data_IF_374201987721
#
_entry.id   IF_374201987721
#
_cell.length_a   1.000
_cell.length_b   1.000
_cell.length_c   1.000
_cell.angle_alpha   90.00
_cell.angle_beta   90.00
_cell.angle_gamma   90.00
#
_symmetry.space_group_name_H-M   'P 1'
#
loop_
_entity.id
_entity.type
_entity.pdbx_description
1 polymer ?
#
# COMPACT_ATOMS: atom_id res chain seq x y z
N UNK A 1 -4.62 -6.37 13.40
CA UNK A 1 -5.42 -5.54 13.49
C UNK A 1 -5.29 -4.28 12.40
N UNK A 2 -3.75 -3.57 11.83
CA UNK A 2 -3.94 -2.55 11.02
C UNK A 2 -4.64 -2.68 10.25
N UNK A 3 -4.92 -3.98 9.13
CA UNK A 3 -5.71 -3.38 8.14
C UNK A 3 -7.59 -3.15 8.07
N UNK A 4 -7.85 -3.43 9.07
CA UNK A 4 -9.05 -2.52 9.39
C UNK A 4 -9.12 -1.01 10.31
N UNK A 5 -7.96 -0.82 10.89
CA UNK A 5 -8.00 0.40 11.15
C UNK A 5 -7.54 1.45 10.18
N UNK A 6 -6.42 0.70 9.26
CA UNK A 6 -5.86 1.59 7.51
C UNK A 6 -7.44 2.23 6.94
N UNK A 7 -7.99 0.67 6.82
CA UNK A 7 -9.62 0.96 6.10
C UNK A 7 -10.33 2.21 6.55
N UNK A 8 -10.75 1.73 7.92
CA UNK A 8 -11.36 3.05 8.57
C UNK A 8 -10.97 4.68 8.11
N UNK A 9 -9.58 4.61 8.42
CA UNK A 9 -9.04 5.70 7.99
C UNK A 9 -8.65 6.19 7.14
N UNK A 10 -8.56 5.42 6.01
CA UNK A 10 -8.67 5.89 4.16
C UNK A 10 -10.43 6.34 3.90
N UNK A 11 -11.40 5.56 4.80
CA UNK A 11 -12.82 5.96 4.18
C UNK A 11 -13.10 7.23 4.76
N UNK A 12 -12.55 7.74 6.15
CA UNK A 12 -12.54 8.28 6.69
C UNK A 12 -12.20 9.82 6.22
N UNK A 13 -11.10 9.57 5.54
CA UNK A 13 -9.91 10.97 5.09
C UNK A 13 -10.55 11.47 3.77
N UNK A 14 -10.79 10.34 2.80
CA UNK A 14 -11.33 10.26 1.31
C UNK A 14 -13.09 10.21 1.30
N UNK A 15 -13.95 10.06 2.37
CA UNK A 15 -14.98 9.82 1.92
C UNK A 15 -15.90 10.76 0.78
N UNK A 16 -15.48 12.31 0.56
CA UNK A 16 -16.20 12.70 -0.31
C UNK A 16 -15.64 12.54 -1.91
N UNK A 17 -14.05 11.63 -2.22
CA UNK A 17 -13.64 11.23 -3.14
C UNK A 17 -13.80 9.89 -3.43
N UNK A 18 -14.71 9.20 -2.61
CA UNK A 18 -14.68 8.03 -2.75
C UNK A 18 -15.88 7.63 -3.42
N UNK A 19 -16.65 6.74 -4.01
CA UNK A 19 -17.98 6.26 -4.32
C UNK A 19 -18.63 5.58 -3.24
N UNK A 20 -19.88 6.07 -3.13
CA UNK A 20 -20.95 5.60 -2.15
C UNK A 20 -20.76 3.30 -1.83
N UNK A 21 -21.05 3.34 -3.07
CA UNK A 21 -20.96 1.76 -3.20
C UNK A 21 -19.80 1.39 -2.81
N UNK A 22 -18.50 1.81 -2.95
CA UNK A 22 -17.14 1.24 -3.01
C UNK A 22 -16.86 1.55 -1.04
N UNK A 23 -17.27 2.80 -1.02
CA UNK A 23 -17.44 3.27 0.70
C UNK A 23 -17.99 1.95 1.81
N UNK A 24 -19.70 1.48 1.38
CA UNK A 24 -20.21 0.39 2.00
C UNK A 24 -19.55 -0.70 1.44
N UNK A 25 -19.26 -1.08 0.77
CA UNK A 25 -18.19 -2.52 0.27
C UNK A 25 -17.36 -2.84 1.06
N UNK A 26 -16.65 -1.36 1.38
CA UNK A 26 -14.99 -1.44 2.44
C UNK A 26 -15.93 -1.26 3.79
N UNK A 27 -17.12 -0.88 4.37
CA UNK A 27 -17.51 -0.71 5.87
C UNK A 27 -18.25 -2.20 5.98
N UNK A 28 -18.87 -3.07 4.84
CA UNK A 28 -19.34 -3.94 5.45
C UNK A 28 -17.76 -5.55 5.52
N UNK A 29 -16.95 -5.25 4.49
CA UNK A 29 -15.71 -5.78 5.04
C UNK A 29 -15.04 -5.71 5.90
N UNK A 30 -14.76 -4.69 6.65
CA UNK A 30 -14.14 -4.34 7.93
C UNK A 30 -15.07 -4.45 9.19
N UNK A 31 -16.19 -4.34 9.12
CA UNK A 31 -17.31 -4.99 9.79
C UNK A 31 -17.37 -6.99 10.64
N UNK A 32 -17.18 -7.66 8.76
CA UNK A 32 -17.02 -8.86 8.80
C UNK A 32 -15.86 -9.64 9.30
N UNK A 33 -14.66 -8.90 9.14
CA UNK A 33 -13.36 -9.28 9.63
C UNK A 33 -13.63 -8.90 11.03
N UNK A 34 -13.86 -8.35 11.52
CA UNK A 34 -14.24 -7.82 12.64
C UNK A 34 -14.86 -9.00 13.86
N UNK A 35 -15.93 -9.51 13.21
CA UNK A 35 -16.99 -10.40 14.13
C UNK A 35 -16.19 -11.59 13.36
N UNK A 36 -15.44 -12.26 12.28
CA UNK A 36 -14.66 -12.97 12.12
C UNK A 36 -13.52 -13.37 13.17
N UNK A 37 -12.66 -12.46 13.58
CA UNK A 37 -11.43 -12.21 14.22
C UNK A 37 -12.40 -13.03 15.73
N UNK A 38 -13.35 -12.59 16.23
CA UNK A 38 -14.08 -13.10 17.42
C UNK A 38 -14.11 -13.98 17.52
N UNK A 39 -14.62 -15.38 16.53
CA UNK A 39 -14.70 -16.57 16.27
C UNK A 39 -13.18 -17.11 16.32
N UNK A 40 -12.53 -16.84 16.14
CA UNK A 40 -11.01 -17.25 15.79
C UNK A 40 -10.90 -18.40 14.84
N UNK A 41 -11.42 -18.03 13.78
CA UNK A 41 -11.64 -19.15 12.41
C UNK A 41 -10.79 -18.46 11.68
N UNK A 42 -9.24 -18.98 11.78
CA UNK A 42 -8.27 -18.52 10.79
C UNK A 42 -8.24 -18.81 9.10
N UNK A 43 -9.65 -19.76 8.47
CA UNK A 43 -9.87 -19.89 7.09
C UNK A 43 -10.49 -18.94 6.92
N UNK A 44 -11.65 -18.49 7.88
CA UNK A 44 -12.21 -17.00 7.49
C UNK A 44 -11.75 -15.81 7.49
N UNK A 45 -11.00 -15.89 8.80
CA UNK A 45 -10.06 -14.57 8.33
C UNK A 45 -9.10 -13.80 7.77
N UNK A 46 -8.17 -15.09 7.64
CA UNK A 46 -7.37 -15.37 6.08
C UNK A 46 -8.65 -14.39 4.36
N UNK A 47 -9.44 -15.44 4.38
CA UNK A 47 -10.23 -14.94 3.45
C UNK A 47 -10.87 -13.53 3.51
N UNK A 48 -11.18 -12.80 4.27
CA UNK A 48 -11.97 -11.82 4.96
C UNK A 48 -11.00 -10.76 4.78
N UNK A 49 -9.62 -11.24 5.73
CA UNK A 49 -8.15 -10.25 5.32
C UNK A 49 -8.17 -9.87 3.57
N UNK A 50 -8.16 -10.62 3.10
CA UNK A 50 -7.96 -10.40 1.71
C UNK A 50 -9.04 -10.02 0.59
N UNK A 51 -10.23 -10.11 1.31
CA UNK A 51 -11.54 -9.50 0.55
C UNK A 51 -11.37 -8.11 1.14
N UNK A 52 -10.76 -7.61 2.30
CA UNK A 52 -10.81 -6.10 3.14
C UNK A 52 -9.84 -5.50 2.16
N UNK A 53 -9.10 -6.27 1.81
CA UNK A 53 -7.66 -5.41 0.95
C UNK A 53 -7.76 -5.35 -0.13
N UNK A 54 -8.74 -6.35 -0.82
CA UNK A 54 -8.69 -6.16 -2.04
C UNK A 54 -9.88 -4.99 -2.36
N UNK A 55 -10.52 -4.56 -1.83
CA UNK A 55 -11.52 -3.59 -2.00
C UNK A 55 -11.24 -1.99 -1.25
N UNK A 56 -9.99 -2.27 -0.49
CA UNK A 56 -9.24 -1.23 -0.10
C UNK A 56 -8.20 -0.95 -0.70
N UNK A 57 -7.66 -1.96 -1.75
CA UNK A 57 -6.25 -1.51 -3.60
C UNK A 57 -7.87 -0.30 -4.55
N UNK A 58 -8.95 -1.16 -4.56
CA UNK A 58 -9.76 -0.54 -5.61
C UNK A 58 -10.09 0.69 -5.18
N UNK A 59 -10.32 1.13 -4.09
CA UNK A 59 -10.38 2.72 -3.56
C UNK A 59 -9.56 3.31 -3.80
N UNK A 60 -7.99 2.84 -2.88
CA UNK A 60 -6.76 3.56 -3.13
C UNK A 60 -6.56 4.05 -4.80
N UNK A 61 -6.43 2.95 -5.86
CA UNK A 61 -6.37 2.79 -7.00
C UNK A 61 -7.49 4.34 -7.80
N UNK A 62 -8.62 4.21 -7.31
CA UNK A 62 -9.54 5.19 -7.37
C UNK A 62 -9.31 6.51 -7.07
N UNK A 63 -8.74 6.65 -6.10
CA UNK A 63 -8.32 7.78 -5.33
C UNK A 63 -7.04 8.76 -5.85
N UNK A 64 -5.75 8.05 -5.89
CA UNK A 64 -4.47 8.02 -7.18
C UNK A 64 -5.47 8.73 -8.06
N UNK A 65 -6.35 8.29 -9.44
CA UNK A 65 -6.86 8.62 -9.92
C UNK A 65 -6.77 10.21 -10.38
N UNK A 66 -7.94 10.47 -8.91
CA UNK A 66 -8.48 11.70 -8.85
C UNK A 66 -7.74 12.76 -7.96
N UNK A 67 -6.65 12.86 -7.48
CA UNK A 67 -5.85 13.41 -7.34
C UNK A 67 -4.17 13.93 -7.81
N UNK A 68 -4.60 15.39 -8.73
CA UNK A 68 -3.45 15.94 -9.29
C UNK A 68 -1.99 15.82 -8.25
N UNK A 69 -0.95 15.74 -8.82
CA UNK A 69 0.45 15.55 -7.94
C UNK A 69 0.54 16.22 -7.22
N UNK A 70 0.08 15.77 -6.04
CA UNK A 70 0.52 16.98 -4.98
C UNK A 70 0.72 16.21 -3.68
N UNK A 71 2.18 16.02 -3.07
CA UNK A 71 2.60 15.19 -2.18
C UNK A 71 2.15 14.08 -1.26
N UNK A 72 3.03 13.26 -1.64
CA UNK A 72 2.76 11.49 -1.73
C UNK A 72 2.93 11.77 0.44
N UNK A 73 1.74 11.81 1.19
CA UNK A 73 1.37 11.47 2.73
C UNK A 73 1.21 9.86 2.56
N UNK A 74 2.73 9.42 2.89
CA UNK A 74 2.73 8.61 3.35
C UNK A 74 2.16 7.91 4.76
N UNK A 75 1.33 6.94 4.59
CA UNK A 75 0.92 6.27 5.70
C UNK A 75 0.94 4.62 5.48
N UNK A 76 2.22 3.86 5.78
CA UNK A 76 1.89 2.55 6.30
C UNK A 76 1.69 1.49 5.88
N UNK A 77 1.96 0.67 4.69
CA UNK A 77 1.88 -0.77 4.90
C UNK A 77 3.15 -0.61 5.65
N UNK A 78 3.47 -1.50 6.70
CA UNK A 78 3.98 -1.95 7.94
C UNK A 78 4.42 -3.16 7.34
N UNK A 79 5.21 -3.54 6.51
CA UNK A 79 5.86 -5.18 6.40
C UNK A 79 7.73 -4.71 6.44
N UNK A 80 8.15 -4.87 7.54
CA UNK A 80 9.59 -5.14 7.23
C UNK A 80 10.09 -6.21 8.76
N UNK A 81 11.30 -6.84 8.74
CA UNK A 81 12.51 -6.86 7.72
C UNK A 81 12.57 -7.86 6.93
N UNK A 82 14.41 -7.23 6.41
CA UNK A 82 15.61 -8.49 5.43
C UNK A 82 15.29 -8.39 4.42
N UNK A 83 16.29 -7.61 3.14
CA UNK A 83 18.07 -8.00 3.66
C UNK A 83 18.15 -6.77 3.52
N UNK A 84 19.32 -6.67 4.25
CA UNK A 84 20.82 -5.80 4.78
C UNK A 84 21.39 -5.06 3.79
N UNK A 85 21.71 -3.71 4.13
CA UNK A 85 23.03 -3.18 3.92
C UNK A 85 23.73 -3.53 3.39
N UNK A 86 24.31 -3.12 1.97
CA UNK A 86 26.00 -2.75 2.12
C UNK A 86 25.84 -1.00 1.74
N UNK A 87 26.49 0.00 2.42
CA UNK A 87 26.77 1.02 1.73
C UNK A 87 28.37 0.79 2.62
N UNK A 88 29.55 0.82 1.14
CA UNK A 88 30.85 1.03 2.02
C UNK A 88 31.64 1.08 0.57
N UNK A 89 32.86 1.72 -0.21
CA UNK A 89 33.01 3.39 0.32
C UNK A 89 34.01 3.59 -1.10
N UNK A 90 33.91 4.75 -1.80
CA UNK A 90 35.22 5.35 -2.51
C UNK A 90 35.95 4.64 -3.35
N UNK A 91 35.48 5.02 -4.68
CA UNK A 91 36.76 6.12 -5.03
C UNK A 91 36.45 6.16 -6.54
N UNK A 92 37.33 7.91 -7.00
CA UNK A 92 37.65 7.90 -7.79
C UNK A 92 37.32 7.94 -9.47
N UNK A 93 37.11 9.09 -9.75
CA UNK A 93 36.78 8.91 -11.40
C UNK A 93 38.33 8.83 -12.02
N UNK A 94 38.34 8.21 -13.04
CA UNK A 94 39.53 9.33 -14.12
C UNK A 94 38.12 8.97 -15.36
N UNK A 95 38.18 10.14 -16.07
CA UNK A 95 38.34 10.08 -17.65
C UNK A 95 38.24 9.38 -18.37
N UNK A 96 37.08 9.18 -19.66
CA UNK A 96 38.11 8.82 -20.52
C UNK A 96 37.13 8.45 -21.79
N UNK A 97 36.50 8.79 -22.50
CA UNK A 97 36.12 8.20 -23.81
C UNK A 97 36.90 7.85 -24.95
N UNK A 98 36.25 6.49 -25.32
CA UNK A 98 36.59 5.37 -25.99
C UNK A 98 36.76 6.38 -27.45
N UNK A 99 38.22 6.35 -27.88
CA UNK A 99 38.52 5.89 -29.50
C UNK A 99 39.80 5.80 -30.11
N UNK A 100 39.25 4.32 -30.60
CA UNK A 100 40.30 3.62 -31.91
C UNK A 100 40.43 4.39 -32.72
N UNK A 101 41.42 5.16 -33.06
CA UNK A 101 41.43 5.27 -34.53
C UNK A 101 43.37 4.29 -34.82
N UNK A 102 43.33 3.86 -35.50
CA UNK A 102 44.31 3.53 -36.78
C UNK A 102 45.56 2.55 -36.75
N UNK A 103 45.91 2.06 -36.64
CA UNK A 103 46.97 1.67 -37.90
C UNK A 103 46.30 0.18 -38.96
#
# INVERSE_FOLDING_TARGET
ESLIYTAEKTLRENKEKIKEEDQKLVEEKIKVLGETKEKDDLEAIKRDTEALSSELQKVGAGLYQQTPPEKPEQQAQDETPQSETNQEQNADEPTGAENPKQS
#
